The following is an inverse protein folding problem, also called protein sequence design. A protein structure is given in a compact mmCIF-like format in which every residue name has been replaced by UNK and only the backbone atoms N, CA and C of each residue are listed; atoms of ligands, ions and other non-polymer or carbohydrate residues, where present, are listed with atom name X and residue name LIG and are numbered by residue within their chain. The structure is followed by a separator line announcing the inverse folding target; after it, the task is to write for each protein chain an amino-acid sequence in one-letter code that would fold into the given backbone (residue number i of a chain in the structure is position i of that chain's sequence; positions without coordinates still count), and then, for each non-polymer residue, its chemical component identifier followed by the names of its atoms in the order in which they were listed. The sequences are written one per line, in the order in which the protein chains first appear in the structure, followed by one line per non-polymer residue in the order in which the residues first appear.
data_IF_263788569365
#
_entry.id   IF_263788569365
#
_cell.length_a   1.000
_cell.length_b   1.000
_cell.length_c   1.000
_cell.angle_alpha   90.00
_cell.angle_beta   90.00
_cell.angle_gamma   90.00
#
_symmetry.space_group_name_H-M   'P 1'
#
loop_
_entity.id
_entity.type
_entity.pdbx_description
1 polymer ?
#
# COMPACT_ATOMS: atom_id res chain seq x y z
N UNK A 1 -21.88 -13.93 25.55
CA UNK A 1 -21.13 -13.47 25.18
C UNK A 1 -20.88 -12.63 24.12
N UNK A 2 -19.93 -12.32 23.33
CA UNK A 2 -19.62 -11.65 22.06
C UNK A 2 -17.86 -12.46 21.82
N UNK A 3 -17.92 -13.40 20.96
CA UNK A 3 -16.75 -13.52 20.00
C UNK A 3 -16.46 -12.20 19.22
N UNK A 4 -15.00 -12.59 18.92
CA UNK A 4 -14.48 -11.83 17.73
C UNK A 4 -13.21 -12.84 16.42
N UNK A 5 -13.58 -12.59 15.73
CA UNK A 5 -13.35 -13.43 14.82
C UNK A 5 -12.46 -12.46 13.83
N UNK A 6 -11.07 -12.87 13.49
CA UNK A 6 -10.23 -12.20 12.93
C UNK A 6 -10.16 -12.69 11.15
N UNK A 7 -10.23 -12.05 10.06
CA UNK A 7 -9.44 -12.50 8.85
C UNK A 7 -9.09 -11.62 8.22
N UNK A 8 -8.07 -12.30 7.19
CA UNK A 8 -7.41 -11.69 6.31
C UNK A 8 -7.59 -10.55 5.07
N UNK A 9 -7.34 -9.09 5.44
CA UNK A 9 -8.68 -8.01 4.79
C UNK A 9 -7.52 -7.92 3.41
N UNK A 10 -8.24 -7.32 2.57
CA UNK A 10 -7.67 -7.46 0.87
C UNK A 10 -7.22 -5.93 0.94
N UNK A 11 -7.63 -4.66 1.37
CA UNK A 11 -7.68 -3.02 1.63
C UNK A 11 -6.37 -2.98 1.83
N UNK A 12 -5.47 -2.01 1.14
CA UNK A 12 -4.33 -1.91 1.19
C UNK A 12 -4.06 -0.14 1.32
N UNK A 13 -2.90 0.19 1.65
CA UNK A 13 -2.46 1.80 2.12
C UNK A 13 -1.21 1.74 1.22
N UNK A 14 -0.64 3.04 0.29
CA UNK A 14 0.20 3.19 0.09
C UNK A 14 0.53 4.53 -0.50
N UNK A 15 1.61 5.06 -0.20
CA UNK A 15 2.21 6.17 -0.81
C UNK A 15 2.18 6.51 -2.42
N UNK A 16 1.97 7.52 -3.15
CA UNK A 16 2.44 7.97 -4.10
C UNK A 16 3.26 8.80 -4.67
N UNK A 17 4.28 8.26 -5.47
CA UNK A 17 5.48 9.78 -5.58
C UNK A 17 5.16 10.05 -6.95
N UNK A 18 5.16 11.56 -6.92
CA UNK A 18 4.53 12.54 -8.54
C UNK A 18 6.06 12.26 -9.38
N UNK A 19 6.04 12.27 -10.09
CA UNK A 19 7.51 11.66 -11.15
C UNK A 19 7.63 13.35 -11.23
N UNK A 20 6.56 14.34 -11.80
CA UNK A 20 7.42 16.04 -12.32
C UNK A 20 7.49 16.62 -11.26
N UNK A 21 7.23 16.25 -9.70
CA UNK A 21 7.82 16.99 -8.58
C UNK A 21 9.51 16.97 -8.25
N UNK A 22 9.98 18.22 -7.97
CA UNK A 22 11.46 18.39 -8.08
C UNK A 22 12.17 17.39 -6.94
N UNK A 23 11.21 16.93 -6.29
CA UNK A 23 12.18 15.89 -5.23
C UNK A 23 11.60 14.69 -5.39
N UNK A 24 10.47 14.59 -5.03
CA UNK A 24 9.62 12.85 -5.39
C UNK A 24 9.85 12.07 -6.27
N UNK A 25 10.43 13.13 -7.98
CA UNK A 25 10.54 12.76 -8.62
C UNK A 25 12.04 12.26 -9.36
N UNK A 26 12.65 12.05 -8.37
CA UNK A 26 14.05 11.52 -8.17
C UNK A 26 14.19 10.60 -7.57
N UNK A 27 14.66 9.09 -8.19
CA UNK A 27 14.68 7.65 -7.50
C UNK A 27 15.36 7.85 -6.37
N UNK A 28 16.41 8.27 -6.06
CA UNK A 28 16.80 8.11 -4.64
C UNK A 28 16.46 8.65 -3.75
N UNK A 29 15.63 9.71 -4.07
CA UNK A 29 15.04 10.50 -2.98
C UNK A 29 13.54 9.78 -2.71
N UNK A 30 13.07 9.02 -3.57
CA UNK A 30 12.12 7.53 -3.17
C UNK A 30 12.64 6.27 -2.75
N UNK A 31 13.61 6.17 -2.92
CA UNK A 31 14.26 4.46 -2.73
C UNK A 31 15.00 5.07 -0.99
N UNK A 32 15.50 6.43 -0.83
CA UNK A 32 15.78 6.87 0.87
C UNK A 32 14.82 6.88 1.15
N UNK A 33 13.25 7.07 0.99
CA UNK A 33 11.99 6.79 1.61
C UNK A 33 11.53 5.66 2.16
N UNK A 34 11.58 4.52 0.82
CA UNK A 34 11.52 3.27 1.73
C UNK A 34 12.70 2.66 2.32
N UNK A 35 13.73 3.29 2.22
CA UNK A 35 14.88 2.86 2.98
C UNK A 35 14.34 2.74 4.51
N UNK A 36 13.79 4.32 4.56
CA UNK A 36 13.82 4.49 6.19
C UNK A 36 12.27 4.48 6.85
N UNK A 37 10.93 3.77 6.06
CA UNK A 37 9.92 3.81 6.67
C UNK A 37 9.59 2.32 7.28
N UNK A 38 9.70 2.52 8.36
CA UNK A 38 9.26 1.49 9.72
C UNK A 38 7.84 1.11 9.57
N UNK A 39 7.51 0.24 8.48
CA UNK A 39 6.24 -0.72 8.57
C UNK A 39 4.98 -1.09 9.98
N UNK A 40 6.21 -1.86 10.59
CA UNK A 40 6.13 -2.62 11.64
C UNK A 40 5.73 -1.73 13.10
N UNK A 41 6.77 -0.81 13.18
CA UNK A 41 6.36 0.76 13.95
C UNK A 41 5.26 1.42 13.71
N UNK A 42 5.12 1.48 12.22
CA UNK A 42 3.52 1.84 11.55
C UNK A 42 2.69 1.65 12.17
N UNK A 43 2.76 0.11 12.04
CA UNK A 43 1.12 -0.81 12.59
C UNK A 43 1.27 -0.86 13.91
N UNK A 44 1.82 -1.41 14.35
CA UNK A 44 1.82 -1.23 15.77
C UNK A 44 1.03 -0.02 16.73
N UNK A 45 1.91 1.10 16.05
CA UNK A 45 1.91 2.28 17.12
C UNK A 45 0.14 3.14 17.08
N UNK A 46 0.10 3.03 14.89
CA UNK A 46 -1.42 3.44 15.09
C UNK A 46 -3.10 2.54 15.11
N UNK A 47 -2.23 1.60 14.22
CA UNK A 47 -3.58 0.63 14.22
C UNK A 47 -3.54 -0.63 15.16
N UNK A 48 -2.78 -0.61 15.93
CA UNK A 48 -2.87 -1.86 17.20
C UNK A 48 -3.04 -2.71 16.91
N UNK A 49 -3.02 -3.94 15.94
CA UNK A 49 -3.24 -5.36 15.50
C UNK A 49 -4.12 -5.00 14.38
N UNK A 50 -5.08 -3.98 14.10
CA UNK A 50 -5.90 -3.76 12.82
C UNK A 50 -5.09 -3.90 11.91
N UNK A 51 -4.28 -3.58 11.10
CA UNK A 51 -3.58 -4.27 10.12
C UNK A 51 -2.05 -4.73 10.17
N UNK A 52 -1.94 -5.34 9.14
CA UNK A 52 -0.16 -5.77 9.16
C UNK A 52 0.74 -5.17 7.81
N UNK A 53 1.87 -5.26 8.42
CA UNK A 53 2.66 -4.27 7.28
C UNK A 53 2.39 -4.77 5.51
N UNK A 54 2.73 -4.34 4.43
CA UNK A 54 2.49 -4.73 3.32
C UNK A 54 4.19 -4.54 2.48
N UNK A 55 4.66 -5.46 2.20
CA UNK A 55 6.00 -5.23 1.18
C UNK A 55 5.70 -5.25 -0.38
N UNK A 56 4.34 -5.61 -1.01
CA UNK A 56 4.09 -5.84 -2.14
C UNK A 56 2.73 -4.88 -2.33
N UNK A 57 2.71 -4.25 -3.57
CA UNK A 57 0.83 -4.02 -3.68
C UNK A 57 -0.05 -4.83 -4.09
N UNK A 58 0.14 -6.43 -4.18
CA UNK A 58 -0.47 -7.68 -3.90
C UNK A 58 -0.44 -8.00 -2.23
N UNK A 59 -1.66 -7.62 -2.35
CA UNK A 59 -1.74 -8.10 -0.77
C UNK A 59 -1.76 -9.89 0.13
N UNK A 60 -0.95 -10.13 0.95
CA UNK A 60 -1.81 -11.35 1.14
C UNK A 60 -2.72 -11.94 1.13
N UNK A 61 -2.42 -13.39 0.69
CA UNK A 61 -4.36 -13.80 0.91
C UNK A 61 -4.51 -13.89 -1.13
N UNK A 62 -3.31 -12.81 -1.81
CA UNK A 62 -3.58 -12.76 -3.01
C UNK A 62 -2.73 -13.16 -4.02
N UNK A 63 -2.90 -14.14 -4.84
CA UNK A 63 -1.67 -14.73 -5.83
C UNK A 63 -0.80 -14.06 -6.41
N UNK A 64 0.63 -14.10 -6.14
CA UNK A 64 0.99 -12.74 -6.65
C UNK A 64 1.80 -12.22 -5.55
N UNK A 65 1.29 -12.71 -4.22
CA UNK A 65 1.74 -11.82 -3.18
C UNK A 65 3.17 -12.02 -3.13
N UNK A 66 3.86 -10.69 -3.23
CA UNK A 66 5.33 -10.93 -2.92
C UNK A 66 5.94 -10.19 -1.52
N UNK A 67 7.31 -10.43 -1.16
CA UNK A 67 8.21 -9.56 -0.10
C UNK A 67 8.75 -8.32 -0.71
N UNK A 68 8.75 -8.17 -1.83
CA UNK A 68 10.02 -7.49 -3.05
C UNK A 68 10.21 -6.31 -2.67
N UNK A 69 9.46 -5.51 -1.60
CA UNK A 69 10.37 -3.94 -0.40
C UNK A 69 10.87 -4.37 0.79
N UNK A 70 10.34 -5.84 1.02
CA UNK A 70 11.41 -5.94 2.63
C UNK A 70 12.82 -6.74 1.86
N UNK A 71 12.37 -7.34 0.57
CA UNK A 71 13.80 -8.04 0.07
C UNK A 71 14.30 -7.56 -0.58
N UNK A 72 14.36 -6.17 -0.59
CA UNK A 72 15.40 -5.18 -1.44
C UNK A 72 15.80 -4.21 -0.35
N UNK A 73 14.97 -3.36 0.46
CA UNK A 73 15.21 -2.34 1.32
C UNK A 73 15.69 -3.28 2.61
N UNK A 74 14.80 -4.25 3.19
CA UNK A 74 15.06 -4.28 4.37
C UNK A 74 14.46 -4.08 5.91
N UNK A 75 14.80 -3.75 6.56
CA UNK A 75 15.05 -3.06 7.87
C UNK A 75 15.33 -1.50 7.89
N UNK A 76 14.87 -0.59 8.14
CA UNK A 76 15.27 1.02 8.11
C UNK A 76 16.50 1.06 8.65
N UNK A 77 17.28 1.93 7.64
CA UNK A 77 18.86 1.67 7.41
C UNK A 77 19.32 3.40 7.26
N UNK A 78 19.65 4.16 7.82
CA UNK A 78 19.63 5.71 7.74
C UNK A 78 20.84 5.95 7.02
N UNK A 79 21.85 5.18 7.50
CA UNK A 79 23.65 4.73 6.84
C UNK A 79 23.11 5.12 5.04
N UNK A 80 22.37 3.46 4.60
CA UNK A 80 21.60 3.24 3.42
C UNK A 80 21.33 4.09 2.40
N UNK A 81 20.27 5.10 3.00
CA UNK A 81 19.41 5.98 3.04
C UNK A 81 20.31 7.20 2.07
N UNK A 82 21.21 7.32 3.17
CA UNK A 82 22.47 8.51 3.25
C UNK A 82 23.10 8.61 2.17
N UNK A 83 23.50 7.32 1.62
CA UNK A 83 24.40 6.60 0.66
C UNK A 83 23.78 7.15 -0.71
N UNK A 84 22.42 6.44 -0.76
CA UNK A 84 21.49 6.64 -2.02
C UNK A 84 21.29 8.23 -2.26
N UNK A 85 21.54 9.18 -1.25
CA UNK A 85 21.47 10.51 -1.20
C UNK A 85 22.34 11.08 -2.14
N UNK A 86 23.25 10.99 -1.36
CA UNK A 86 25.12 11.04 -1.68
C UNK A 86 25.56 10.92 -3.06
N UNK A 87 25.23 9.61 -3.65
CA UNK A 87 25.24 9.54 -4.60
C UNK A 87 25.08 9.54 -6.12
N UNK A 88 23.73 10.27 -5.46
CA UNK A 88 22.98 11.15 -6.78
C UNK A 88 22.85 12.53 -6.72
N UNK A 89 24.21 13.07 -5.52
CA UNK A 89 24.41 14.69 -5.44
C UNK A 89 23.64 15.59 -4.67
N UNK A 90 22.27 14.70 -4.00
CA UNK A 90 21.20 15.27 -2.72
C UNK A 90 21.38 15.49 -2.16
N UNK A 91 21.15 16.76 -1.74
CA UNK A 91 21.83 17.57 -0.26
C UNK A 91 20.62 17.74 0.51
N UNK A 92 21.17 16.56 1.73
CA UNK A 92 19.71 16.55 2.99
C UNK A 92 19.91 18.10 3.44
N UNK A 93 18.73 18.09 4.34
CA UNK A 93 17.81 17.72 4.64
C UNK A 93 16.93 18.49 3.25
N UNK A 94 16.33 16.76 2.33
CA UNK A 94 15.53 16.68 1.53
C UNK A 94 14.03 17.56 1.81
N UNK A 95 13.61 18.95 1.03
CA UNK A 95 12.00 19.64 1.36
C UNK A 95 10.86 18.34 0.92
N UNK A 96 9.91 17.75 1.51
CA UNK A 96 8.64 17.26 0.71
C UNK A 96 7.55 17.63 1.55
N UNK A 97 6.30 17.91 0.92
CA UNK A 97 4.98 18.01 1.65
C UNK A 97 4.52 16.38 0.72
N UNK A 98 4.29 15.86 1.90
CA UNK A 98 2.58 15.00 2.06
C UNK A 98 1.50 15.28 2.17
N UNK A 99 0.50 14.60 1.28
CA UNK A 99 -0.94 14.93 1.86
C UNK A 99 -1.54 13.77 1.93
N UNK A 100 -2.36 14.37 2.21
CA UNK A 100 -3.83 12.46 2.96
C UNK A 100 -4.94 13.31 2.79
N UNK A 101 -6.43 12.50 2.58
CA UNK A 101 -7.38 13.03 2.59
C UNK A 101 -7.66 12.64 4.29
N UNK A 102 -8.99 13.07 4.70
CA UNK A 102 -9.30 13.50 5.97
C UNK A 102 -10.85 13.05 6.32
N UNK A 103 -11.52 12.20 5.32
CA UNK A 103 -13.03 11.97 5.38
C UNK A 103 -12.77 10.30 4.58
N UNK A 104 -11.67 9.53 4.27
CA UNK A 104 -12.07 8.39 3.62
C UNK A 104 -11.69 7.27 3.61
N UNK A 105 -10.32 7.37 4.40
CA UNK A 105 -9.12 5.88 4.84
C UNK A 105 -9.51 6.01 6.18
N UNK A 106 -10.39 6.71 7.28
CA UNK A 106 -10.46 6.62 9.06
C UNK A 106 -9.84 7.73 9.51
N UNK A 107 -10.37 7.75 10.82
CA UNK A 107 -9.67 8.95 11.44
C UNK A 107 -7.68 8.33 12.03
N UNK A 108 -7.31 7.53 12.00
CA UNK A 108 -5.98 6.97 12.00
C UNK A 108 -5.38 7.86 10.62
N UNK A 109 -5.55 7.78 9.80
CA UNK A 109 -5.33 8.65 8.65
C UNK A 109 -4.22 9.81 9.03
N UNK A 110 -4.35 10.64 10.00
CA UNK A 110 -3.92 11.75 10.39
C UNK A 110 -2.51 11.17 10.70
N UNK A 111 -2.83 10.55 12.09
CA UNK A 111 -1.80 9.63 13.03
C UNK A 111 -0.92 8.52 12.01
N UNK A 112 -1.39 8.11 10.70
CA UNK A 112 0.08 7.29 10.34
C UNK A 112 0.64 8.64 9.26
N UNK A 113 0.40 9.56 9.38
CA UNK A 113 1.05 10.39 8.53
C UNK A 113 1.58 11.43 9.47
N UNK A 114 1.42 11.47 10.66
CA UNK A 114 2.04 12.05 11.35
C UNK A 114 3.02 10.84 11.95
N UNK A 115 3.10 9.47 12.00
CA UNK A 115 4.17 8.62 12.35
C UNK A 115 4.96 8.89 10.74
N UNK A 116 4.93 8.92 10.09
CA UNK A 116 6.15 9.21 8.83
C UNK A 116 6.56 10.36 8.85
N UNK A 117 6.19 11.24 8.96
CA UNK A 117 6.44 12.05 9.24
C UNK A 117 8.00 11.91 10.25
N UNK A 118 7.24 11.77 11.89
CA UNK A 118 8.29 11.66 12.66
C UNK A 118 9.20 10.33 12.00
N UNK A 119 8.98 9.29 11.30
CA UNK A 119 9.93 8.22 11.04
C UNK A 119 11.43 8.83 10.60
N UNK A 120 10.95 9.53 9.13
CA UNK A 120 11.81 10.17 8.03
C UNK A 120 12.87 11.51 9.00
N UNK A 121 12.03 12.76 9.65
CA UNK A 121 12.74 13.47 9.87
C UNK A 121 13.44 12.90 11.17
N UNK A 122 13.31 11.53 11.86
CA UNK A 122 14.28 11.25 12.80
C UNK A 122 15.55 10.83 12.39
N UNK A 123 15.84 10.49 10.50
CA UNK A 123 16.75 9.94 9.82
C UNK A 123 17.63 11.34 9.89
N UNK A 124 17.13 12.46 9.88
CA UNK A 124 17.68 13.92 9.50
C UNK A 124 17.90 14.08 8.02
N UNK A 125 17.69 13.22 7.36
CA UNK A 125 17.52 13.24 5.80
C UNK A 125 16.43 14.10 5.36
N UNK A 126 15.45 14.23 5.95
CA UNK A 126 14.07 14.45 5.06
C UNK A 126 13.51 15.86 6.57
N UNK A 127 12.76 16.95 5.59
CA UNK A 127 12.10 17.37 6.70
C UNK A 127 10.62 17.77 5.66
N UNK A 128 9.90 16.95 6.41
CA UNK A 128 8.17 16.75 5.76
C UNK A 128 7.48 18.08 5.86
N UNK A 129 6.10 18.44 5.28
CA UNK A 129 5.35 19.16 5.19
C UNK A 129 3.85 18.36 5.14
N UNK A 130 3.63 18.42 6.26
CA UNK A 130 2.10 17.65 5.97
C UNK A 130 1.12 18.56 5.80
N UNK A 131 0.02 18.10 4.64
CA UNK A 131 -1.50 18.73 3.95
C UNK A 131 -2.26 17.51 3.97
N UNK A 132 -3.54 18.22 4.20
CA UNK A 132 -4.86 17.17 3.71
C UNK A 132 -6.06 17.85 3.42
N UNK A 133 -6.83 17.62 2.67
CA UNK A 133 -7.69 17.67 1.91
C UNK A 133 -8.78 16.88 2.40
N UNK A 134 -10.62 17.08 2.13
CA UNK A 134 -11.61 16.40 2.01
C UNK A 134 -11.32 15.58 0.72
N UNK A 135 -11.89 14.34 0.55
CA UNK A 135 -11.63 13.42 -0.74
C UNK A 135 -12.07 14.29 -1.87
N UNK A 136 -13.16 14.94 -1.67
CA UNK A 136 -13.52 15.34 -3.05
C UNK A 136 -12.49 16.22 -3.76
N UNK A 137 -11.87 17.16 -3.13
CA UNK A 137 -10.73 18.52 -3.11
C UNK A 137 -9.65 17.39 -3.64
N UNK A 138 -9.37 16.27 -3.12
CA UNK A 138 -8.08 15.61 -2.43
C UNK A 138 -8.19 14.88 -4.21
N UNK A 139 -9.33 14.29 -4.43
CA UNK A 139 -9.13 13.82 -5.81
C UNK A 139 -9.07 14.50 -7.03
N UNK A 140 -9.92 15.52 -7.02
CA UNK A 140 -8.85 16.68 -7.96
C UNK A 140 -7.52 16.97 -7.67
N UNK A 141 -6.90 17.22 -6.81
CA UNK A 141 -5.57 16.99 -6.40
C UNK A 141 -4.41 16.50 -7.20
N UNK A 142 -5.12 15.30 -6.86
CA UNK A 142 -3.73 14.42 -7.61
C UNK A 142 -4.60 14.17 -8.87
N UNK A 143 -5.72 14.38 -9.65
CA UNK A 143 -5.98 13.86 -11.07
C UNK A 143 -5.29 15.31 -11.72
N UNK A 144 -5.15 16.66 -10.85
CA UNK A 144 -4.14 17.76 -11.99
C UNK A 144 -2.87 16.67 -11.28
N UNK A 145 -2.12 16.55 -10.73
CA UNK A 145 -1.00 16.05 -10.38
C UNK A 145 -0.11 16.79 -9.32
N UNK A 146 -0.93 17.86 -8.68
CA UNK A 146 -0.80 18.67 -7.73
C UNK A 146 -0.11 18.35 -6.69
N UNK A 147 -0.04 16.99 -6.24
CA UNK A 147 0.57 16.95 -5.06
C UNK A 147 1.80 15.83 -5.08
N UNK A 148 3.04 16.39 -4.41
CA UNK A 148 4.38 15.80 -4.57
C UNK A 148 4.53 14.22 -4.06
N UNK A 149 3.49 14.23 -2.94
CA UNK A 149 4.19 12.80 -2.48
C UNK A 149 2.64 12.48 -1.24
N UNK A 150 1.47 11.95 -2.00
CA UNK A 150 0.41 11.50 -1.74
C UNK A 150 -0.25 10.12 -0.61
N UNK A 151 -0.90 9.84 0.45
CA UNK A 151 -1.53 8.39 0.37
C UNK A 151 -2.72 8.13 -0.03
N UNK A 152 -2.80 6.87 -0.66
CA UNK A 152 -3.64 6.58 -1.51
C UNK A 152 -4.01 4.78 -0.63
N UNK A 153 -5.67 4.08 -0.69
CA UNK A 153 -6.21 3.30 -0.61
C UNK A 153 -6.46 2.49 -1.52
N UNK A 154 -6.29 1.22 -1.52
CA UNK A 154 -7.18 0.39 -2.42
C UNK A 154 -8.04 -0.38 -2.06
N UNK A 155 -9.50 -0.48 -2.06
CA UNK A 155 -10.21 -1.67 -1.68
C UNK A 155 -10.63 -2.69 -3.01
N UNK A 156 -10.11 -4.10 -3.16
CA UNK A 156 -10.34 -4.29 -4.20
C UNK A 156 -11.70 -4.86 -4.48
N UNK A 157 -12.12 -4.57 -6.17
CA UNK A 157 -13.34 -5.29 -6.58
C UNK A 157 -13.55 -6.84 -6.45
N UNK A 158 -12.03 -7.04 -7.09
CA UNK A 158 -12.34 -8.53 -7.09
C UNK A 158 -11.05 -9.39 -6.54
N UNK A 159 -10.75 -10.44 -6.21
CA UNK A 159 -10.13 -11.25 -5.29
C UNK A 159 -8.65 -11.92 -6.48
N UNK A 160 -7.84 -11.11 -7.73
CA UNK A 160 -7.18 -11.25 -8.33
C UNK A 160 -6.23 -10.07 -8.53
N UNK A 161 -4.45 -10.22 -9.06
CA UNK A 161 -3.76 -9.80 -8.60
C UNK A 161 -3.78 -8.52 -9.25
N UNK A 162 -4.43 -8.43 -10.82
CA UNK A 162 -4.76 -7.51 -11.90
C UNK A 162 -5.10 -6.45 -11.10
N UNK A 163 -6.37 -6.91 -10.23
CA UNK A 163 -6.90 -5.32 -9.79
C UNK A 163 -5.68 -4.78 -8.66
N UNK A 164 -4.48 -4.93 -8.29
CA UNK A 164 -3.66 -4.74 -7.32
C UNK A 164 -2.34 -3.67 -8.35
N UNK A 165 -2.38 -4.40 -9.49
CA UNK A 165 -1.40 -4.01 -10.55
C UNK A 165 -1.86 -2.92 -11.95
N UNK A 166 -3.16 -3.38 -12.39
CA UNK A 166 -3.19 -2.94 -13.34
C UNK A 166 -3.85 -1.26 -13.56
N UNK A 167 -4.36 -1.08 -12.23
CA UNK A 167 -5.21 0.41 -11.83
C UNK A 167 -4.23 0.94 -11.53
N UNK A 168 -2.87 0.73 -11.86
CA UNK A 168 -1.88 2.17 -10.90
C UNK A 168 -0.53 1.96 -11.93
N UNK A 169 -0.68 1.44 -13.36
CA UNK A 169 0.09 1.56 -14.19
C UNK A 169 -0.53 1.92 -15.58
N UNK A 170 0.44 2.47 -16.35
CA UNK A 170 0.00 3.09 -17.35
C UNK A 170 -0.67 4.20 -17.51
N UNK A 171 -1.07 4.93 -18.78
CA UNK A 171 -1.29 6.09 -18.92
C UNK A 171 -2.85 6.70 -17.76
N UNK A 172 -3.23 5.95 -18.04
CA UNK A 172 -4.87 6.43 -17.70
C UNK A 172 -4.91 5.67 -16.05
N UNK A 173 -3.68 5.60 -15.65
CA UNK A 173 -3.63 5.02 -14.05
C UNK A 173 -4.62 5.88 -12.76
N UNK A 174 -5.29 5.23 -11.96
CA UNK A 174 -5.89 5.93 -11.09
C UNK A 174 -5.52 6.94 -10.17
N UNK A 175 -4.16 6.67 -10.56
CA UNK A 175 -3.03 7.82 -9.17
C UNK A 175 -3.55 9.29 -9.67
N UNK A 176 -3.68 9.68 -11.30
CA UNK A 176 -3.51 10.77 -11.75
C UNK A 176 -2.03 10.97 -12.13
N UNK A 177 -1.18 10.29 -11.81
CA UNK A 177 0.42 10.16 -12.32
C UNK A 177 0.65 8.86 -13.18
N UNK A 178 0.18 9.05 -14.38
CA UNK A 178 0.85 8.06 -15.11
C UNK A 178 2.73 7.17 -14.56
N UNK A 179 2.11 6.03 -14.28
CA UNK A 179 3.15 5.11 -14.43
C UNK A 179 3.53 3.93 -15.28
N UNK A 180 4.28 4.61 -16.38
CA UNK A 180 4.67 3.63 -17.24
C UNK A 180 5.98 2.99 -17.51
N UNK A 181 5.53 1.50 -17.35
CA UNK A 181 6.24 0.47 -18.09
C UNK A 181 5.57 -0.31 -18.82
N UNK A 182 6.86 -0.45 -19.89
CA UNK A 182 6.14 -0.92 -20.86
C UNK A 182 6.40 -2.65 -20.77
N UNK A 183 7.47 -3.32 -19.80
CA UNK A 183 7.26 -4.45 -19.59
C UNK A 183 5.77 -4.92 -18.53
N UNK A 184 5.46 -3.75 -17.63
CA UNK A 184 4.28 -4.75 -16.83
C UNK A 184 2.84 -4.25 -18.01
N UNK A 185 2.77 -2.86 -18.54
CA UNK A 185 1.39 -2.42 -19.31
C UNK A 185 1.07 -3.36 -20.96
N UNK A 186 2.30 -3.95 -21.47
CA UNK A 186 2.24 -4.61 -22.93
C UNK A 186 2.96 -5.84 -23.24
N UNK A 187 3.42 -6.59 -21.79
CA UNK A 187 3.82 -7.55 -21.67
C UNK A 187 2.92 -8.65 -20.28
N UNK A 188 3.67 -8.24 -19.06
CA UNK A 188 2.95 -8.74 -17.93
C UNK A 188 1.35 -9.10 -17.94
N UNK A 189 0.78 -7.94 -18.04
CA UNK A 189 -0.81 -7.72 -17.96
C UNK A 189 -1.14 -8.10 -18.85
N UNK A 190 -1.31 -8.26 -20.42
CA UNK A 190 -1.88 -8.64 -21.14
C UNK A 190 -1.42 -10.00 -21.31
N UNK A 191 -0.36 -11.20 -20.84
CA UNK A 191 -0.04 -12.32 -21.19
C UNK A 191 -0.82 -12.99 -20.02
N UNK A 192 -0.70 -12.19 -18.62
CA UNK A 192 -1.78 -13.07 -17.50
C UNK A 192 -3.05 -13.01 -17.57
N UNK A 193 -3.71 -11.55 -18.20
CA UNK A 193 -5.20 -11.91 -18.75
C UNK A 193 -5.44 -13.27 -19.92
N UNK A 194 -4.71 -13.98 -20.39
CA UNK A 194 -5.03 -14.76 -21.36
C UNK A 194 -3.60 -16.66 -20.21
N UNK A 195 -3.42 -16.33 -19.45
CA UNK A 195 -3.10 -17.94 -18.99
C UNK A 195 -3.64 -18.38 -18.18
N UNK A 196 -3.59 -19.87 -18.17
CA UNK A 196 -4.94 -20.50 -17.35
C UNK A 196 -4.62 -20.91 -15.89
N UNK A 197 -2.75 -21.46 -16.18
CA UNK A 197 -2.18 -21.56 -14.80
C UNK A 197 -2.04 -20.66 -14.00
N UNK A 198 -2.50 -20.73 -12.58
CA UNK A 198 -2.65 -19.87 -11.68
C UNK A 198 -1.11 -19.80 -11.80
N UNK A 199 -0.22 -20.77 -11.59
CA UNK A 199 0.80 -20.58 -11.03
C UNK A 199 1.87 -19.83 -11.65
N UNK A 200 2.07 -19.61 -13.29
CA UNK A 200 2.33 -19.04 -13.92
C UNK A 200 1.79 -17.47 -14.00
N UNK A 201 0.98 -17.44 -13.91
CA UNK A 201 -0.16 -15.47 -13.18
C UNK A 201 0.67 -15.65 -12.24
N UNK A 202 0.90 -15.83 -10.95
CA UNK A 202 1.73 -15.56 -9.78
C UNK A 202 2.47 -15.33 -9.75
N UNK A 203 3.47 -15.82 -10.66
CA UNK A 203 4.78 -15.53 -11.15
C UNK A 203 5.05 -14.28 -12.40
N UNK A 204 4.11 -14.25 -12.66
CA UNK A 204 4.25 -12.58 -13.59
C UNK A 204 3.62 -11.38 -13.22
N UNK A 205 2.97 -11.76 -11.31
CA UNK A 205 2.67 -10.28 -10.81
C UNK A 205 3.61 -10.34 -9.60
N UNK A 206 4.22 -11.53 -9.39
CA UNK A 206 5.36 -11.43 -8.62
C UNK A 206 6.72 -10.53 -9.54
N UNK A 207 6.79 -11.36 -10.83
CA UNK A 207 7.94 -10.05 -11.16
C UNK A 207 7.55 -8.63 -11.42
N UNK A 208 6.30 -8.54 -11.76
CA UNK A 208 5.59 -7.00 -11.47
C UNK A 208 6.23 -6.16 -10.40
N UNK A 209 6.00 -6.72 -9.45
CA UNK A 209 6.25 -6.26 -7.74
C UNK A 209 7.86 -6.09 -8.30
N UNK A 210 8.68 -7.11 -8.60
CA UNK A 210 10.37 -6.44 -9.06
C UNK A 210 10.57 -5.68 -9.45
N UNK A 211 9.75 -5.16 -10.61
CA UNK A 211 9.51 -3.76 -11.42
C UNK A 211 9.28 -2.67 -10.60
N UNK A 212 7.77 -2.84 -9.63
CA UNK A 212 7.60 -1.79 -8.92
C UNK A 212 8.52 -1.12 -7.87
N UNK A 213 9.37 -1.86 -7.36
CA UNK A 213 10.24 -2.04 -6.07
C UNK A 213 11.68 -1.28 -6.57
N UNK A 214 11.55 -1.53 -7.59
CA UNK A 214 12.75 -0.36 -7.84
C UNK A 214 13.09 0.79 -8.51
N UNK A 215 11.72 1.37 -8.94
CA UNK A 215 11.38 2.57 -9.06
C UNK A 215 10.42 3.63 -8.22
N UNK A 216 10.04 2.76 -7.11
CA UNK A 216 9.39 2.83 -5.75
C UNK A 216 8.59 4.38 -6.22
N UNK A 217 7.61 4.15 -7.41
CA UNK A 217 6.39 5.38 -7.60
C UNK A 217 5.26 5.21 -6.94
N UNK A 218 4.79 3.88 -6.15
CA UNK A 218 4.10 3.24 -5.27
C UNK A 218 4.73 2.66 -4.20
N UNK A 219 4.77 2.86 -3.27
CA UNK A 219 5.00 2.26 -1.84
C UNK A 219 4.31 1.91 -0.75
N UNK A 220 3.59 0.47 -0.98
CA UNK A 220 2.95 -0.22 -0.20
C UNK A 220 3.33 0.13 1.37
N UNK A 221 2.36 0.26 1.94
CA UNK A 221 2.61 0.81 3.95
C UNK A 221 1.70 -0.67 4.68
N UNK A 222 0.82 -0.93 4.17
CA UNK A 222 0.28 -2.08 5.32
C UNK A 222 -1.19 -2.29 4.24
N UNK A 223 -1.92 -3.07 5.22
CA UNK A 223 -2.79 -3.97 4.66
C UNK A 223 -4.04 -4.50 5.59
N UNK A 224 -5.24 -3.94 5.64
CA UNK A 224 -6.00 -3.84 6.53
C UNK A 224 -6.27 -5.60 6.89
N UNK A 225 -6.98 -6.08 8.39
CA UNK A 225 -7.46 -6.95 8.69
C UNK A 225 -9.11 -6.83 8.84
N UNK A 226 -9.95 -7.94 8.66
CA UNK A 226 -11.49 -7.86 8.22
C UNK A 226 -11.26 -8.35 10.00
N UNK A 227 -12.65 -8.05 10.73
CA UNK A 227 -13.40 -8.88 11.67
C UNK A 227 -15.04 -8.60 11.60
N UNK A 228 -15.29 -9.85 12.28
CA UNK A 228 -16.64 -9.69 12.94
C UNK A 228 -16.58 -10.04 14.33
N UNK A 229 -17.60 -9.46 14.82
CA UNK A 229 -18.15 -9.58 16.40
C UNK A 229 -19.63 -10.17 15.94
N UNK A 230 -19.37 -11.57 16.41
CA UNK A 230 -20.83 -12.62 16.94
C UNK A 230 -21.04 -12.96 17.86
N UNK A 231 -22.02 -13.25 18.53
CA UNK A 231 -22.81 -14.24 19.90
C UNK A 231 -21.87 -15.36 19.80
N UNK A 232 -21.75 -15.72 20.80
CA UNK A 232 -20.58 -17.15 21.28
C UNK A 232 -21.51 -18.39 20.32
N UNK A 233 -22.76 -18.30 20.39
CA UNK A 233 -23.72 -19.42 19.79
C UNK A 233 -23.70 -19.07 18.32
N UNK A 234 -22.70 -18.33 17.42
CA UNK A 234 -22.64 -18.06 16.18
C UNK A 234 -21.45 -18.92 15.72
N UNK A 235 -21.54 -19.53 14.64
CA UNK A 235 -20.52 -20.29 13.80
C UNK A 235 -20.41 -19.75 12.53
N UNK A 236 -19.36 -20.06 11.69
CA UNK A 236 -19.32 -19.85 10.40
C UNK A 236 -18.25 -18.55 10.58
N UNK A 237 -18.14 -17.60 10.92
CA UNK A 237 -17.72 -16.21 11.19
C UNK A 237 -16.33 -16.47 10.28
N UNK A 238 -15.29 -17.04 10.60
CA UNK A 238 -14.38 -17.48 9.56
C UNK A 238 -13.98 -16.99 8.08
N UNK A 239 -16.05 -18.31 7.89
CA UNK A 239 -16.29 -18.49 6.13
C UNK A 239 -16.59 -16.91 5.76
N UNK A 240 -17.79 -16.24 6.69
CA UNK A 240 -18.49 -15.18 5.78
C UNK A 240 -17.43 -13.65 6.15
N UNK A 241 -16.14 -14.12 6.08
CA UNK A 241 -15.67 -12.67 5.57
C UNK A 241 -15.02 -12.96 4.70
N UNK A 242 -14.93 -12.37 3.44
CA UNK A 242 -14.71 -12.40 1.95
C UNK A 242 -13.58 -11.03 2.13
N UNK A 243 -12.04 -11.73 1.83
CA UNK A 243 -11.55 -10.06 1.54
C UNK A 243 -11.78 -9.00 0.47
N UNK A 244 -12.88 -9.46 -0.34
CA UNK A 244 -13.51 -7.90 -0.73
C UNK A 244 -14.80 -7.34 0.19
N UNK A 245 -14.38 -7.72 1.55
CA UNK A 245 -15.53 -7.25 2.59
C UNK A 245 -16.83 -7.34 2.08
N UNK A 246 -17.29 -8.52 1.78
CA UNK A 246 -18.53 -8.66 1.24
C UNK A 246 -18.63 -9.71 2.41
N UNK A 247 -19.77 -9.71 3.25
CA UNK A 247 -20.06 -10.43 4.25
C UNK A 247 -20.95 -11.87 3.87
N UNK A 248 -20.43 -12.86 3.68
CA UNK A 248 -21.06 -14.07 3.27
C UNK A 248 -22.05 -14.67 4.67
N UNK A 249 -23.37 -13.65 4.59
CA UNK A 249 -24.29 -14.40 5.48
C UNK A 249 -24.75 -15.83 5.48
N UNK A 250 -24.49 -16.60 4.34
CA UNK A 250 -25.05 -18.13 4.31
C UNK A 250 -24.09 -19.13 5.06
N UNK A 251 -22.75 -18.68 5.24
CA UNK A 251 -21.53 -19.29 5.87
C UNK A 251 -22.08 -19.45 7.27
N UNK A 252 -22.37 -18.40 8.08
CA UNK A 252 -23.64 -18.26 9.18
C UNK A 252 -24.12 -19.56 9.92
N UNK A 253 -24.02 -20.17 10.93
CA UNK A 253 -25.16 -20.90 11.64
C UNK A 253 -24.58 -20.67 12.88
N UNK A 254 -26.02 -21.25 14.04
CA UNK A 254 -26.20 -21.28 14.94
C UNK A 254 -25.38 -22.61 15.19
N UNK A 255 -24.85 -22.56 16.40
CA UNK A 255 -23.88 -23.83 16.80
C UNK A 255 -25.45 -24.41 18.48
N UNK A 256 -25.67 -25.61 17.57
CA UNK A 256 -26.36 -26.16 18.57
C UNK A 256 -25.72 -26.86 19.97
N UNK A 257 -26.63 -26.46 20.89
CA UNK A 257 -25.75 -26.69 22.20
C UNK A 257 -26.28 -28.01 22.73
N UNK A 258 -25.67 -29.18 22.55
CA UNK A 258 -25.44 -30.81 22.69
C UNK A 258 -25.81 -30.54 24.19
#
# INVERSE_FOLDING_TARGET
GLQIVESVGADIRFLVFNPKDPAAGKLAVRQAVAQLVNRDALVAKVYRGTAEPLYSMVPKGIAGHATSFFDTYGDPDVAKARELLSEAGITAPVKMTFWYTTDRYGSSTATEFAELKRQLEASGLFRITLRSAPWKSFQEGFNKGAYPVFGRGWFPDFPDPDNFVAPFVGPDSVTGTPYLSNEITRELLPSSRKESDRGAVSDQFKRAQDILVKDVRLLPLWQGKLYVAAGEDIGGGERALDPQTVMQMWELYRKTSW
#
